data_IF_554143871470
#
_entry.id   IF_554143871470
#
_cell.length_a   1.000
_cell.length_b   1.000
_cell.length_c   1.000
_cell.angle_alpha   90.00
_cell.angle_beta   90.00
_cell.angle_gamma   90.00
#
_symmetry.space_group_name_H-M   'P 1'
#
loop_
_entity.id
_entity.type
_entity.pdbx_description
1 polymer ?
#
# COMPACT_ATOMS: atom_id res chain seq x y z
N UNK A 1 2.95 -8.85 -4.95
CA UNK A 1 0.99 -8.91 -4.88
C UNK A 1 0.24 -7.82 -5.25
N UNK A 2 -1.40 -7.65 -5.88
CA UNK A 2 -1.97 -6.91 -6.32
C UNK A 2 -3.11 -6.58 -4.99
N UNK A 3 -3.43 -5.52 -4.50
CA UNK A 3 -3.98 -5.14 -3.54
C UNK A 3 -4.82 -4.06 -4.09
N UNK A 4 -6.42 -4.67 -4.01
CA UNK A 4 -7.55 -3.89 -4.68
C UNK A 4 -8.41 -3.37 -4.20
N UNK A 5 -9.26 -2.06 -4.15
CA UNK A 5 -10.41 -1.37 -3.44
C UNK A 5 -10.18 -1.05 -2.25
N UNK A 6 -9.01 -0.31 -2.18
CA UNK A 6 -8.92 0.33 -0.91
C UNK A 6 -9.24 1.89 -1.37
N UNK A 7 -10.81 1.40 -0.37
CA UNK A 7 -11.35 3.13 0.09
C UNK A 7 -10.92 4.30 1.12
N UNK A 8 -10.63 3.57 2.28
CA UNK A 8 -9.91 4.29 3.36
C UNK A 8 -8.70 4.24 3.31
N UNK A 9 -7.66 4.68 2.90
CA UNK A 9 -6.66 5.25 2.45
C UNK A 9 -5.86 5.45 3.92
N UNK A 10 -6.37 5.76 5.09
CA UNK A 10 -5.74 6.27 6.12
C UNK A 10 -5.37 4.57 7.33
N UNK A 11 -6.43 3.97 6.31
CA UNK A 11 -5.87 2.24 7.30
C UNK A 11 -5.06 1.70 6.56
N UNK A 12 -5.64 2.01 4.96
CA UNK A 12 -4.18 1.45 4.29
C UNK A 12 -2.70 1.17 4.86
N UNK A 13 -2.77 3.51 5.04
CA UNK A 13 -1.26 3.69 5.44
C UNK A 13 -0.68 3.22 6.97
N UNK A 14 -2.04 3.05 7.77
CA UNK A 14 -1.63 2.21 9.16
C UNK A 14 -1.14 0.99 8.98
N UNK A 15 -1.54 0.47 8.44
CA UNK A 15 -1.49 -1.08 7.77
C UNK A 15 0.25 -1.36 7.16
N UNK A 16 0.48 -0.49 6.43
CA UNK A 16 2.23 -0.63 5.91
C UNK A 16 2.96 0.10 7.02
N UNK A 17 2.67 0.89 7.87
CA UNK A 17 3.57 1.18 9.10
C UNK A 17 3.39 0.29 9.95
N UNK A 18 2.81 -0.53 10.12
CA UNK A 18 2.65 -1.84 11.31
C UNK A 18 3.24 -2.90 10.78
N UNK A 19 3.78 -2.36 9.30
CA UNK A 19 4.81 -3.55 8.59
C UNK A 19 6.43 -3.41 9.22
N UNK A 20 7.16 -4.96 9.61
CA UNK A 20 8.59 -4.85 9.93
C UNK A 20 9.29 -4.19 9.09
N UNK A 21 9.41 -5.18 7.68
CA UNK A 21 9.95 -5.08 6.26
C UNK A 21 10.02 -3.78 5.67
N UNK A 22 10.60 -3.20 4.56
CA UNK A 22 9.74 -2.29 3.34
C UNK A 22 8.74 -2.69 2.84
N UNK A 23 8.28 -1.96 2.53
CA UNK A 23 6.86 -2.12 1.62
C UNK A 23 6.93 -1.42 0.33
N UNK A 24 7.05 -1.70 -0.66
CA UNK A 24 7.42 -0.74 -1.82
C UNK A 24 5.63 -0.83 -2.80
N UNK A 25 5.53 0.40 -3.42
CA UNK A 25 5.09 0.48 -4.64
C UNK A 25 5.66 0.11 -5.83
N UNK A 26 5.18 -0.98 -6.80
CA UNK A 26 5.39 -0.85 -8.24
C UNK A 26 4.50 -0.09 -9.17
N UNK A 27 4.99 1.19 -9.90
CA UNK A 27 4.37 2.09 -10.59
C UNK A 27 4.39 0.67 -12.28
N UNK A 28 3.38 1.57 -13.25
CA UNK A 28 3.36 1.12 -14.08
C UNK A 28 4.59 0.72 -15.45
N UNK A 29 4.98 1.78 -14.72
CA UNK A 29 6.64 2.05 -15.50
C UNK A 29 7.36 0.79 -14.87
N UNK A 30 7.69 0.28 -13.70
CA UNK A 30 8.54 -0.45 -13.07
C UNK A 30 9.24 0.06 -11.75
N UNK A 31 9.01 1.75 -11.98
CA UNK A 31 9.60 2.14 -10.30
C UNK A 31 9.28 1.77 -8.96
N UNK A 32 10.07 1.81 -8.46
CA UNK A 32 9.69 1.28 -6.65
C UNK A 32 9.92 2.55 -5.75
N UNK A 33 8.80 2.71 -5.09
CA UNK A 33 8.83 3.15 -4.26
C UNK A 33 8.31 3.23 -2.97
N UNK A 34 9.11 3.24 -2.29
CA UNK A 34 8.89 2.66 -0.41
C UNK A 34 8.37 3.55 0.41
N UNK A 35 6.73 2.88 0.35
CA UNK A 35 5.41 3.49 1.14
C UNK A 35 5.46 3.52 2.78
N UNK A 36 7.29 3.17 3.17
CA UNK A 36 6.99 3.59 4.75
C UNK A 36 7.84 5.13 5.24
N UNK A 37 7.98 5.34 3.61
CA UNK A 37 8.10 7.43 3.68
C UNK A 37 6.92 8.02 3.95
N UNK A 38 7.05 8.26 4.41
CA UNK A 38 5.57 9.64 4.77
C UNK A 38 6.01 10.55 3.85
N UNK A 39 6.60 10.94 3.21
CA UNK A 39 7.09 12.09 2.04
C UNK A 39 6.07 10.83 0.51
N UNK A 40 6.82 9.77 0.80
CA UNK A 40 6.49 9.02 -0.44
C UNK A 40 4.41 8.73 0.18
N UNK A 41 4.13 8.26 1.07
CA UNK A 41 3.11 8.29 1.57
C UNK A 41 2.12 8.97 0.37
N UNK A 42 2.23 10.58 0.64
CA UNK A 42 1.95 12.34 0.73
C UNK A 42 1.82 11.68 -0.49
N UNK A 43 3.14 11.78 -1.96
CA UNK A 43 3.25 11.77 -2.91
C UNK A 43 2.12 10.92 -3.63
N UNK A 44 2.02 9.33 -3.01
CA UNK A 44 1.58 8.97 -3.46
C UNK A 44 -0.51 8.71 -3.46
N UNK A 45 -0.39 9.50 -2.05
CA UNK A 45 -1.56 10.04 -1.83
C UNK A 45 -2.08 10.93 -2.90
N UNK A 46 -1.58 11.98 -3.30
CA UNK A 46 -1.63 13.14 -3.86
C UNK A 46 -2.16 12.91 -5.45
N UNK A 47 -1.38 11.72 -6.22
CA UNK A 47 -1.17 11.37 -7.33
C UNK A 47 -2.32 10.29 -7.51
N UNK A 48 -2.34 9.34 -6.09
CA UNK A 48 -3.65 8.33 -6.72
C UNK A 48 -4.52 8.56 -6.49
N UNK A 49 -4.85 9.56 -5.51
CA UNK A 49 -5.95 10.08 -4.55
C UNK A 49 -7.33 10.92 -5.05
N UNK A 50 -6.99 11.51 -6.64
CA UNK A 50 -7.49 12.73 -7.04
C UNK A 50 -9.07 12.29 -7.16
N UNK A 51 -9.30 11.22 -6.84
CA UNK A 51 -11.17 10.68 -7.05
C UNK A 51 -11.43 9.77 -5.73
N UNK A 52 -10.40 10.03 -4.49
CA UNK A 52 -11.18 9.07 -3.25
C UNK A 52 -11.19 7.98 -3.36
N UNK A 53 -10.61 6.62 -3.79
CA UNK A 53 -10.47 5.33 -4.35
C UNK A 53 -9.80 5.00 -5.33
N UNK A 54 -8.94 4.16 -4.58
CA UNK A 54 -7.31 2.92 -5.55
C UNK A 54 -8.43 1.55 -5.51
N UNK A 55 -8.04 1.72 -7.02
CA UNK A 55 -8.79 0.10 -8.02
C UNK A 55 -8.04 -0.78 -7.31
N UNK A 56 -6.50 -0.55 -7.49
CA UNK A 56 -5.84 -1.03 -7.60
C UNK A 56 -4.03 -1.00 -7.59
N UNK A 57 -3.47 -1.74 -6.92
CA UNK A 57 -2.43 -1.51 -6.37
C UNK A 57 -1.17 -2.65 -6.61
N UNK A 58 0.00 -2.68 -7.25
CA UNK A 58 1.40 -3.47 -7.13
C UNK A 58 2.01 -3.55 -6.02
N UNK A 59 2.33 -3.69 -5.02
CA UNK A 59 3.15 -4.07 -3.86
C UNK A 59 4.07 -5.22 -4.03
N UNK A 60 4.83 -4.70 -3.24
CA UNK A 60 6.45 -5.61 -2.62
C UNK A 60 6.55 -5.67 -0.98
N UNK A 61 6.21 -6.68 -0.34
CA UNK A 61 6.49 -7.15 1.15
C UNK A 61 7.61 -8.02 1.06
N UNK A 62 8.98 -8.29 1.53
CA UNK A 62 9.62 -9.34 2.19
C UNK A 62 9.08 -10.21 3.11
N UNK A 63 8.88 -9.43 4.25
CA UNK A 63 8.75 -10.23 5.60
C UNK A 63 7.22 -11.01 5.15
N UNK A 64 7.14 -12.27 5.95
CA UNK A 64 6.24 -13.13 6.29
C UNK A 64 4.99 -12.79 6.78
N UNK A 65 5.33 -12.23 7.64
CA UNK A 65 4.17 -11.47 8.78
C UNK A 65 3.87 -10.42 7.90
N UNK A 66 4.78 -9.61 7.29
CA UNK A 66 4.21 -8.46 6.71
C UNK A 66 2.86 -8.43 5.21
N UNK A 67 3.52 -9.69 4.58
CA UNK A 67 2.62 -10.70 3.84
C UNK A 67 1.20 -10.85 4.41
N UNK A 68 1.30 -11.71 5.27
CA UNK A 68 -0.09 -12.08 5.99
C UNK A 68 -0.94 -11.06 6.52
N UNK A 69 -0.43 -9.80 6.90
CA UNK A 69 -1.20 -8.64 7.56
C UNK A 69 -1.79 -7.93 6.00
N UNK A 70 -1.15 -7.74 4.91
CA UNK A 70 -1.41 -7.28 3.76
C UNK A 70 -2.31 -7.91 3.26
N UNK A 71 -2.14 -9.51 3.13
CA UNK A 71 -3.38 -10.06 2.87
C UNK A 71 -4.48 -10.35 3.43
N UNK A 72 -4.34 -10.15 5.26
CA UNK A 72 -5.52 -10.29 5.93
C UNK A 72 -6.87 -8.26 5.60
N UNK A 73 -5.51 -7.30 5.39
CA UNK A 73 -6.27 -5.87 5.24
C UNK A 73 -7.04 -6.16 3.94
N UNK A 74 -6.73 -7.09 2.90
CA UNK A 74 -7.49 -6.82 1.26
C UNK A 74 -8.25 -7.92 1.89
N UNK A 75 -8.70 -9.10 2.24
CA UNK A 75 -10.44 -9.76 2.52
C UNK A 75 -11.07 -9.26 3.74
N UNK A 76 -10.57 -8.64 4.29
CA UNK A 76 -11.22 -8.40 5.95
C UNK A 76 -11.92 -6.58 5.37
N UNK A 77 -11.37 -6.00 4.91
CA UNK A 77 -11.32 -4.76 4.49
C UNK A 77 -11.30 -3.70 5.94
N UNK A 78 -10.38 -3.82 6.97
CA UNK A 78 -10.18 -3.43 8.71
C UNK A 78 -8.97 -1.71 7.91
#
# INVERSE_FOLDING_TARGET
MKIQNIDNVESFFKIIDQCKGPVELVSPEGDRINLKSKLSQYLSMATMFSNGYIKELDIIAQDKEDIERLIKYMYQGE
#
